data_IF_984746131770
#
_entry.id   IF_984746131770
#
_cell.length_a   1.000
_cell.length_b   1.000
_cell.length_c   1.000
_cell.angle_alpha   90.00
_cell.angle_beta   90.00
_cell.angle_gamma   90.00
#
_symmetry.space_group_name_H-M   'P 1'
#
loop_
_entity.id
_entity.type
_entity.pdbx_description
1 polymer ?
#
# COMPACT_ATOMS: atom_id res chain seq x y z
N UNK A 1 -9.75 3.66 -5.69
CA UNK A 1 -10.70 3.70 -4.26
C UNK A 1 -10.75 4.39 -3.73
N UNK A 2 -9.15 4.56 -2.89
CA UNK A 2 -8.50 5.60 -1.92
C UNK A 2 -8.13 6.78 -2.08
N UNK A 3 -7.58 7.15 -3.44
CA UNK A 3 -7.51 8.47 -3.52
C UNK A 3 -8.04 9.65 -3.51
N UNK A 4 -9.55 9.42 -3.67
CA UNK A 4 -10.16 10.50 -3.63
C UNK A 4 -10.68 11.23 -2.34
N UNK A 5 -10.78 10.13 -0.99
CA UNK A 5 -10.84 10.81 0.18
C UNK A 5 -9.61 11.20 0.73
N UNK A 6 -8.54 10.38 0.57
CA UNK A 6 -7.59 11.12 0.64
C UNK A 6 -7.03 12.38 0.48
N UNK A 7 -7.23 12.85 -1.33
CA UNK A 7 -6.72 14.12 -1.55
C UNK A 7 -8.18 15.29 -1.03
N UNK A 8 -9.07 14.50 -0.39
CA UNK A 8 -10.25 15.86 -0.30
C UNK A 8 -9.82 16.37 1.15
N UNK A 9 -9.44 14.97 2.11
CA UNK A 9 -8.87 15.48 3.58
C UNK A 9 -7.98 16.36 3.89
N UNK A 10 -6.90 16.06 2.60
CA UNK A 10 -5.35 17.03 2.52
C UNK A 10 -6.00 17.92 2.10
N UNK A 11 -6.94 18.59 1.08
CA UNK A 11 -7.67 19.63 0.76
C UNK A 11 -8.31 20.33 1.93
N UNK A 12 -9.22 19.47 3.01
CA UNK A 12 -9.98 20.01 3.86
C UNK A 12 -9.18 20.96 5.16
N UNK A 13 -7.60 20.93 4.86
CA UNK A 13 -6.55 20.89 6.15
C UNK A 13 -6.03 22.45 5.94
N UNK A 14 -6.14 23.00 4.31
CA UNK A 14 -5.27 23.95 3.95
C UNK A 14 -6.39 25.07 3.55
N UNK A 15 -5.51 26.36 3.50
CA UNK A 15 -6.00 27.34 2.58
C UNK A 15 -6.32 27.33 1.54
N UNK A 16 -7.07 28.29 0.78
CA UNK A 16 -7.19 28.24 -0.65
C UNK A 16 -5.86 28.57 -1.25
N UNK A 17 -4.92 29.59 -0.96
CA UNK A 17 -3.63 30.00 -1.60
C UNK A 17 -2.64 28.65 -1.41
N UNK A 18 -2.47 27.80 -0.57
CA UNK A 18 -2.06 26.74 -0.52
C UNK A 18 -2.16 25.44 -0.96
N UNK A 19 -3.51 25.23 -1.54
CA UNK A 19 -4.10 24.00 -2.04
C UNK A 19 -3.53 23.47 -3.20
N UNK A 20 -2.95 24.09 -4.16
CA UNK A 20 -2.01 23.67 -5.31
C UNK A 20 -1.04 22.97 -4.64
N UNK A 21 -0.42 23.53 -3.88
CA UNK A 21 0.73 23.19 -3.43
C UNK A 21 0.77 21.91 -2.93
N UNK A 22 -0.28 21.49 -1.94
CA UNK A 22 -0.55 19.96 -1.23
C UNK A 22 -1.20 18.71 -2.15
N UNK A 23 -2.32 19.64 -2.81
CA UNK A 23 -2.27 18.81 -3.83
C UNK A 23 -1.26 18.25 -4.86
N UNK A 24 -0.17 18.99 -5.40
CA UNK A 24 0.94 18.77 -5.77
C UNK A 24 1.57 17.56 -5.18
N UNK A 25 1.91 18.07 -4.14
CA UNK A 25 2.85 17.13 -3.19
C UNK A 25 2.05 15.50 -3.26
N UNK A 26 1.20 15.47 -2.68
CA UNK A 26 0.02 14.19 -3.04
C UNK A 26 0.22 13.51 -3.70
N UNK A 27 -0.32 14.25 -4.96
CA UNK A 27 0.27 13.74 -6.48
C UNK A 27 1.59 12.55 -6.55
N UNK A 28 2.41 13.50 -5.81
CA UNK A 28 3.89 13.12 -6.08
C UNK A 28 4.31 12.16 -5.30
N UNK A 29 3.79 11.83 -3.41
CA UNK A 29 3.69 10.87 -3.14
C UNK A 29 3.20 9.82 -3.21
N UNK A 30 2.58 10.13 -4.08
CA UNK A 30 1.31 8.86 -4.74
C UNK A 30 2.20 8.18 -5.64
N UNK A 31 2.76 9.20 -6.73
CA UNK A 31 3.58 8.49 -8.21
C UNK A 31 4.81 7.42 -7.19
N UNK A 32 5.06 8.31 -6.24
CA UNK A 32 6.27 7.30 -5.68
C UNK A 32 5.99 5.95 -4.91
N UNK A 33 5.15 6.15 -4.16
CA UNK A 33 4.44 4.82 -3.75
C UNK A 33 4.11 4.13 -5.08
N UNK A 34 3.66 4.04 -5.99
CA UNK A 34 2.91 3.58 -7.41
C UNK A 34 4.65 2.76 -7.60
N UNK A 35 5.63 3.64 -7.85
CA UNK A 35 6.76 3.45 -8.39
C UNK A 35 7.61 2.32 -7.70
N UNK A 36 7.46 2.12 -6.58
CA UNK A 36 8.07 1.60 -5.29
C UNK A 36 7.10 0.37 -4.87
N UNK A 37 6.06 0.21 -5.72
CA UNK A 37 5.13 -1.25 -5.48
C UNK A 37 5.51 -2.10 -6.80
N UNK A 38 5.40 -1.20 -8.18
CA UNK A 38 6.21 -1.74 -9.31
C UNK A 38 7.03 -2.29 -9.11
N UNK A 39 8.53 -1.96 -8.43
CA UNK A 39 9.91 -2.33 -8.69
C UNK A 39 9.93 -3.24 -7.94
N UNK A 40 9.04 -3.32 -6.46
CA UNK A 40 9.06 -4.71 -5.83
C UNK A 40 8.36 -6.25 -6.57
N UNK A 41 7.38 -5.79 -6.78
CA UNK A 41 6.46 -6.70 -7.57
C UNK A 41 7.36 -7.34 -8.97
N UNK A 42 8.28 -6.32 -9.45
CA UNK A 42 8.96 -6.60 -10.80
C UNK A 42 9.89 -7.32 -9.99
N UNK A 43 10.56 -7.48 -8.98
CA UNK A 43 11.47 -8.08 -8.32
C UNK A 43 11.66 -9.49 -7.58
N UNK A 44 9.86 -9.94 -7.30
CA UNK A 44 9.55 -10.82 -6.68
C UNK A 44 9.08 -11.62 -7.77
N UNK A 45 8.60 -11.20 -8.78
CA UNK A 45 8.34 -12.12 -10.21
C UNK A 45 9.75 -12.28 -10.64
N UNK A 46 10.75 -11.73 -11.20
CA UNK A 46 11.73 -11.95 -11.83
C UNK A 46 12.40 -13.16 -10.75
N UNK A 47 12.82 -13.05 -9.61
CA UNK A 47 14.35 -13.68 -9.03
C UNK A 47 12.95 -15.04 -8.26
N UNK A 48 11.40 -15.21 -8.37
CA UNK A 48 11.50 -15.96 -7.82
C UNK A 48 9.95 -17.09 -9.13
N UNK A 49 9.40 -16.14 -10.09
CA UNK A 49 8.86 -17.27 -11.01
C UNK A 49 9.74 -18.22 -11.64
N UNK A 50 10.89 -18.22 -12.41
CA UNK A 50 11.93 -19.21 -13.23
C UNK A 50 12.26 -20.02 -12.19
N UNK A 51 13.12 -20.00 -11.07
CA UNK A 51 13.11 -20.80 -10.38
C UNK A 51 11.93 -21.99 -9.49
N UNK A 52 10.64 -21.18 -9.58
CA UNK A 52 9.82 -22.24 -9.38
C UNK A 52 9.11 -22.90 -10.38
N UNK A 53 9.12 -22.33 -11.66
CA UNK A 53 8.82 -23.51 -12.57
C UNK A 53 9.86 -24.56 -12.72
N UNK A 54 11.35 -24.07 -12.94
CA UNK A 54 12.29 -25.14 -13.17
C UNK A 54 12.04 -25.97 -12.24
N UNK A 55 11.62 -26.14 -11.17
CA UNK A 55 11.37 -27.12 -9.59
C UNK A 55 10.48 -27.67 -10.15
N UNK A 56 9.51 -27.52 -10.66
CA UNK A 56 8.27 -27.77 -10.36
C UNK A 56 8.27 -28.71 -12.10
N UNK A 57 8.74 -27.99 -12.68
CA UNK A 57 9.26 -29.17 -14.43
C UNK A 57 10.22 -30.14 -14.23
N UNK A 58 10.68 -30.67 -13.05
CA UNK A 58 11.89 -31.40 -12.74
C UNK A 58 13.03 -31.44 -12.92
N UNK A 59 13.34 -29.89 -13.66
CA UNK A 59 14.43 -29.39 -13.82
C UNK A 59 14.40 -29.44 -15.07
N UNK A 60 13.86 -29.38 -15.92
CA UNK A 60 13.84 -29.53 -17.68
C UNK A 60 14.08 -27.36 -18.14
N UNK A 61 15.04 -27.28 -17.92
CA UNK A 61 15.61 -25.98 -18.36
C UNK A 61 14.73 -25.55 -19.95
N UNK A 62 14.97 -26.18 -20.26
CA UNK A 62 14.53 -26.05 -22.25
C UNK A 62 12.65 -25.62 -22.29
N UNK A 63 12.30 -26.82 -21.39
CA UNK A 63 10.79 -26.36 -21.30
C UNK A 63 10.47 -25.17 -19.95
N UNK A 64 11.30 -25.30 -19.28
CA UNK A 64 11.07 -23.71 -18.01
C UNK A 64 11.64 -22.72 -18.83
N UNK A 65 12.53 -22.21 -19.90
CA UNK A 65 13.13 -20.99 -20.59
C UNK A 65 11.73 -20.94 -21.66
N UNK A 66 11.45 -22.03 -22.14
CA UNK A 66 10.30 -21.63 -23.13
C UNK A 66 8.54 -21.30 -22.27
N UNK A 67 8.21 -21.95 -21.46
CA UNK A 67 7.10 -21.62 -20.24
C UNK A 67 7.16 -19.79 -20.29
N UNK A 68 8.78 -19.48 -19.37
CA UNK A 68 8.67 -18.32 -18.64
C UNK A 68 8.80 -16.96 -19.75
N UNK A 69 9.67 -17.56 -21.10
CA UNK A 69 9.44 -16.54 -21.79
C UNK A 69 8.35 -16.07 -22.83
N UNK A 70 7.76 -17.09 -23.10
CA UNK A 70 6.22 -17.23 -23.73
C UNK A 70 5.13 -18.07 -23.43
N UNK A 71 5.04 -17.43 -22.49
CA UNK A 71 3.73 -17.95 -21.50
C UNK A 71 2.36 -18.56 -21.93
N UNK A 72 2.06 -17.64 -23.72
CA UNK A 72 1.09 -17.58 -23.76
C UNK A 72 0.93 -18.74 -25.56
N UNK A 73 2.17 -18.79 -25.66
CA UNK A 73 2.55 -20.09 -26.47
C UNK A 73 2.20 -21.19 -25.76
N UNK A 74 3.45 -21.01 -24.74
CA UNK A 74 3.26 -22.68 -24.08
C UNK A 74 1.85 -22.90 -23.61
N UNK A 75 1.17 -22.17 -23.73
CA UNK A 75 -0.47 -22.73 -23.15
C UNK A 75 -1.41 -23.61 -24.23
N UNK A 76 -0.70 -23.00 -25.22
CA UNK A 76 -1.49 -23.05 -26.88
C UNK A 76 -1.34 -24.86 -27.08
N UNK A 77 0.24 -24.90 -26.57
CA UNK A 77 1.17 -26.14 -26.70
C UNK A 77 0.17 -27.53 -25.99
N UNK A 78 0.67 -26.72 -24.86
CA UNK A 78 0.11 -27.48 -23.36
C UNK A 78 -1.59 -27.18 -23.01
N UNK A 79 -2.22 -27.96 -23.53
CA UNK A 79 -3.64 -27.51 -22.40
C UNK A 79 -3.64 -28.09 -21.71
N UNK A 80 -5.15 -27.56 -21.28
CA UNK A 80 -5.56 -28.28 -19.68
C UNK A 80 -5.43 -29.78 -19.19
N UNK A 81 -5.26 -29.77 -18.32
CA UNK A 81 -5.18 -31.15 -17.81
C UNK A 81 -3.94 -31.58 -18.49
N UNK A 82 -2.64 -31.12 -18.74
CA UNK A 82 -1.37 -31.51 -18.82
C UNK A 82 -0.67 -31.26 -18.12
N UNK A 83 0.71 -32.34 -17.29
CA UNK A 83 1.35 -31.73 -16.11
C UNK A 83 1.93 -30.75 -16.74
N UNK A 84 2.27 -30.67 -17.24
CA UNK A 84 3.53 -29.51 -17.58
C UNK A 84 2.88 -28.13 -17.48
N UNK A 85 1.36 -27.77 -17.99
CA UNK A 85 0.62 -26.66 -17.92
C UNK A 85 0.55 -26.11 -15.99
N UNK A 86 -0.04 -27.63 -15.93
CA UNK A 86 -0.27 -27.68 -14.33
C UNK A 86 0.63 -27.40 -13.55
N UNK A 87 2.10 -28.08 -13.72
CA UNK A 87 3.27 -27.42 -12.81
C UNK A 87 3.21 -25.66 -12.96
N UNK A 88 3.27 -25.28 -14.20
CA UNK A 88 3.50 -23.81 -14.23
C UNK A 88 2.01 -23.26 -13.88
N UNK A 89 1.07 -23.57 -13.65
CA UNK A 89 0.54 -22.46 -13.16
C UNK A 89 0.32 -22.49 -11.77
N UNK A 90 0.62 -24.01 -10.81
CA UNK A 90 0.90 -23.73 -9.69
C UNK A 90 2.50 -23.14 -9.63
N UNK A 91 3.52 -22.93 -10.17
CA UNK A 91 4.35 -21.96 -9.77
C UNK A 91 4.06 -20.05 -10.00
N UNK A 92 3.27 -20.20 -11.07
CA UNK A 92 1.93 -18.85 -10.94
C UNK A 92 1.40 -18.42 -9.72
N UNK A 93 0.58 -19.41 -9.31
CA UNK A 93 0.05 -19.52 -8.17
C UNK A 93 0.53 -19.23 -6.45
N UNK A 94 1.75 -19.53 -6.99
CA UNK A 94 2.64 -19.57 -5.46
C UNK A 94 3.20 -18.09 -5.56
N UNK A 95 3.89 -17.63 -6.63
CA UNK A 95 4.45 -16.22 -6.79
C UNK A 95 3.19 -15.39 -6.58
N UNK A 96 2.04 -15.63 -7.43
CA UNK A 96 0.92 -14.62 -6.73
C UNK A 96 0.77 -14.32 -5.28
N UNK A 97 0.81 -15.46 -4.83
CA UNK A 97 0.50 -15.68 -3.03
C UNK A 97 1.28 -14.54 -2.46
N UNK A 98 2.94 -14.67 -3.07
CA UNK A 98 3.63 -13.89 -2.14
C UNK A 98 3.65 -12.90 -2.47
N UNK A 99 3.25 -12.43 -3.74
CA UNK A 99 2.91 -10.81 -4.21
C UNK A 99 1.37 -10.57 -3.18
N UNK A 100 0.73 -11.19 -3.15
CA UNK A 100 -0.28 -10.63 -1.82
C UNK A 100 -0.01 -10.53 -0.56
N UNK A 101 0.31 -11.29 -0.41
CA UNK A 101 0.89 -11.24 0.95
C UNK A 101 1.35 -10.45 1.37
N UNK A 102 2.78 -9.61 0.57
CA UNK A 102 3.29 -8.61 0.49
C UNK A 102 2.57 -7.34 0.31
N UNK A 103 1.69 -7.28 -0.75
CA UNK A 103 0.54 -6.56 -0.26
C UNK A 103 -0.08 -6.26 0.98
N UNK A 104 -0.27 -7.25 1.52
CA UNK A 104 -1.39 -7.43 2.46
C UNK A 104 -0.43 -6.84 3.50
N UNK A 105 1.19 -6.75 3.78
CA UNK A 105 1.44 -6.53 4.83
C UNK A 105 1.89 -4.87 4.98
N UNK A 106 1.93 -4.18 3.35
CA UNK A 106 2.38 -2.98 3.29
C UNK A 106 0.70 -2.34 3.82
N UNK A 107 -0.32 -2.79 3.44
CA UNK A 107 -1.88 -2.68 4.10
C UNK A 107 -1.65 -2.16 5.53
N UNK A 108 -1.18 -3.17 6.57
CA UNK A 108 -1.63 -2.52 8.28
C UNK A 108 -0.28 -1.83 8.35
N UNK A 109 0.40 -0.93 8.25
CA UNK A 109 0.89 0.16 8.27
C UNK A 109 0.18 1.41 7.95
N UNK A 110 -0.77 1.06 6.47
CA UNK A 110 -1.61 2.44 6.12
C UNK A 110 -2.96 2.57 7.40
N UNK A 111 -3.48 1.11 7.61
CA UNK A 111 -4.38 0.98 8.65
C UNK A 111 -3.98 1.53 9.92
N UNK A 112 -2.90 1.16 10.01
CA UNK A 112 -2.18 1.93 11.51
C UNK A 112 -2.12 3.93 11.50
N UNK A 113 -1.68 3.82 10.31
CA UNK A 113 -1.59 5.81 10.17
C UNK A 113 -3.08 6.13 9.90
N UNK A 114 -4.19 5.53 9.04
CA UNK A 114 -5.23 5.93 9.11
C UNK A 114 -6.45 6.03 10.59
N UNK A 115 -4.99 5.17 11.56
CA UNK A 115 -5.88 5.73 12.60
C UNK A 115 -5.31 6.85 13.52
N UNK A 116 -4.36 7.37 13.04
CA UNK A 116 -3.13 8.31 13.02
C UNK A 116 -4.12 9.59 12.96
N UNK A 117 -4.97 9.44 11.35
CA UNK A 117 -5.42 10.52 10.81
C UNK A 117 -6.73 11.15 12.22
N UNK A 118 -5.87 12.78 11.78
CA UNK A 118 -7.37 13.19 12.73
C UNK A 118 -8.59 13.67 11.88
N UNK A 119 -9.83 13.94 12.66
CA UNK A 119 -10.99 13.89 11.91
C UNK A 119 -10.87 15.92 12.09
N UNK A 120 -10.43 16.13 11.13
CA UNK A 120 -11.22 17.58 10.74
C UNK A 120 -12.45 18.14 10.86
N UNK A 121 -13.29 18.81 11.31
CA UNK A 121 -14.35 19.12 11.34
C UNK A 121 -14.92 20.10 10.10
N UNK A 122 -15.52 19.74 9.37
CA UNK A 122 -16.23 20.14 8.06
C UNK A 122 -17.06 21.07 8.71
N UNK A 123 -16.64 22.76 8.91
CA UNK A 123 -17.57 23.47 9.22
C UNK A 123 -17.96 24.09 8.01
N UNK A 124 -19.50 24.90 8.20
CA UNK A 124 -19.92 25.20 6.99
C UNK A 124 -19.41 26.72 6.06
N UNK A 125 -17.85 26.63 6.70
CA UNK A 125 -17.36 27.82 6.34
C UNK A 125 -16.70 27.04 4.91
N UNK A 126 -16.13 27.70 3.72
CA UNK A 126 -15.47 26.86 2.79
C UNK A 126 -14.22 27.79 2.81
N UNK A 127 -13.09 26.98 3.21
CA UNK A 127 -12.10 27.41 3.63
C UNK A 127 -11.66 28.46 5.16
N UNK A 128 -10.73 27.98 5.60
CA UNK A 128 -9.76 28.66 6.98
C UNK A 128 -9.30 29.95 6.39
N UNK A 129 -10.25 30.76 6.01
CA UNK A 129 -10.18 32.16 5.80
C UNK A 129 -9.79 32.80 7.05
N UNK A 130 -8.68 33.32 7.63
CA UNK A 130 -8.23 33.84 8.93
C UNK A 130 -8.48 33.32 10.50
N UNK A 131 -8.02 32.24 10.07
CA UNK A 131 -8.65 31.30 11.92
C UNK A 131 -7.08 30.77 12.26
N UNK A 132 -6.15 31.11 11.43
CA UNK A 132 -5.18 29.89 11.62
C UNK A 132 -3.83 31.50 11.83
N UNK A 133 -3.38 31.44 13.02
CA UNK A 133 -2.59 32.76 13.10
C UNK A 133 -1.06 32.58 12.37
N UNK A 134 -0.44 33.21 12.63
CA UNK A 134 0.68 33.95 11.61
C UNK A 134 1.86 33.28 12.12
N UNK A 135 2.19 32.13 11.29
CA UNK A 135 3.20 31.19 11.84
C UNK A 135 2.99 29.90 11.78
N UNK A 136 1.25 29.17 12.10
CA UNK A 136 0.90 27.79 12.32
C UNK A 136 0.37 27.52 10.87
N UNK A 137 0.16 25.97 10.50
CA UNK A 137 -0.67 25.62 9.02
C UNK A 137 -1.79 24.95 9.35
N UNK A 138 -2.27 24.85 10.63
CA UNK A 138 -3.44 23.76 11.06
C UNK A 138 -4.33 24.50 12.29
N UNK A 139 -5.51 24.31 12.59
CA UNK A 139 -5.96 24.90 13.69
C UNK A 139 -5.79 23.79 14.57
N UNK A 140 -5.72 23.84 15.79
CA UNK A 140 -6.00 23.48 17.81
C UNK A 140 -6.89 22.89 17.84
N UNK A 141 -7.58 22.20 16.85
CA UNK A 141 -9.10 21.58 17.35
C UNK A 141 -8.60 20.24 18.49
N UNK A 142 -9.03 20.01 19.78
CA UNK A 142 -8.53 18.73 20.22
C UNK A 142 -8.67 17.55 19.39
N UNK A 143 -7.50 16.80 19.57
CA UNK A 143 -7.90 15.56 18.46
C UNK A 143 -7.79 14.24 19.32
N UNK A 144 -9.39 13.77 19.51
CA UNK A 144 -9.95 12.52 20.26
C UNK A 144 -8.95 11.19 20.12
N UNK A 145 -8.20 11.16 19.02
CA UNK A 145 -7.55 9.95 18.88
C UNK A 145 -5.94 9.95 19.45
N UNK A 146 -5.61 11.44 19.23
CA UNK A 146 -4.05 11.67 20.17
C UNK A 146 -4.45 11.68 21.54
N UNK A 147 -5.63 11.69 22.05
CA UNK A 147 -5.65 11.88 23.29
C UNK A 147 -6.28 10.93 24.32
N UNK A 148 -6.95 9.87 23.28
CA UNK A 148 -7.36 8.26 23.54
C UNK A 148 -6.21 7.68 23.44
N UNK A 149 -4.62 7.87 22.34
CA UNK A 149 -3.42 7.15 22.21
C UNK A 149 -2.28 7.68 23.52
N UNK A 150 -2.81 9.08 24.40
CA UNK A 150 -2.05 9.43 25.44
C UNK A 150 -2.30 8.66 26.55
N UNK A 151 -4.27 8.42 26.54
CA UNK A 151 -4.57 7.73 27.78
C UNK A 151 -4.48 6.48 28.03
N UNK A 152 -4.37 5.52 26.41
CA UNK A 152 -3.80 4.36 26.31
C UNK A 152 -2.36 3.88 27.21
N UNK A 153 -1.73 4.87 26.65
CA UNK A 153 -0.24 4.71 27.29
C UNK A 153 0.00 5.30 28.85
N UNK A 154 -0.71 6.09 29.22
CA UNK A 154 -0.77 6.38 30.47
C UNK A 154 -1.20 5.35 31.85
N UNK A 155 -1.87 4.74 31.05
CA UNK A 155 -2.70 3.52 31.83
C UNK A 155 -1.69 2.42 31.54
N UNK A 156 -0.69 2.19 30.52
CA UNK A 156 0.04 1.39 30.64
C UNK A 156 1.29 1.88 31.59
N UNK A 157 1.54 2.79 31.73
CA UNK A 157 2.85 3.35 32.40
C UNK A 157 2.21 3.01 34.08
N UNK A 158 0.98 3.39 34.12
CA UNK A 158 0.87 3.55 35.69
C UNK A 158 0.45 1.67 36.17
N UNK A 159 0.34 1.03 35.33
CA UNK A 159 0.34 -0.91 35.57
C UNK A 159 1.63 -1.32 35.65
N UNK A 160 2.79 -0.23 35.73
CA UNK A 160 3.90 -1.06 35.41
C UNK A 160 4.67 0.03 37.13
N UNK A 161 4.17 0.64 37.46
CA UNK A 161 4.67 1.84 38.77
C UNK A 161 3.78 0.56 40.46
N UNK A 162 2.73 -0.34 39.89
CA UNK A 162 2.06 -0.65 40.72
C UNK A 162 2.60 -2.38 40.60
N UNK A 163 3.55 -2.96 40.61
CA UNK A 163 4.13 -4.09 40.89
C UNK A 163 5.64 -4.11 41.20
#
# INVERSE_FOLDING_TARGET
MFTYPVTVSCQAATSHEHMATVTALTYTVYRIGSAVGSAISGCIWTQKLYPEILKRLGGNVSMATAAYASPYTFITTYTWGTSEREAVVEAYKYVQKLETVVALVFCAPLLMFSLCLRDAKLTDKVAHDGEIPEGEYTTKDEDPIADWFKACVGKFKKSKEVN
#
